data_IF_520184587385
#
_entry.id   IF_520184587385
#
_cell.length_a   1.000
_cell.length_b   1.000
_cell.length_c   1.000
_cell.angle_alpha   90.00
_cell.angle_beta   90.00
_cell.angle_gamma   90.00
#
_symmetry.space_group_name_H-M   'P 1'
#
loop_
_entity.id
_entity.type
_entity.pdbx_description
1 polymer ?
#
# COMPACT_ATOMS: atom_id res chain seq x y z
N UNK A 1 -75.22 -21.02 67.37
CA UNK A 1 -74.82 -20.20 66.15
C UNK A 1 -75.22 -18.87 66.36
N UNK A 2 -74.58 -17.31 66.36
CA UNK A 2 -74.71 -16.36 66.16
C UNK A 2 -74.35 -15.71 65.29
N UNK A 3 -75.04 -15.25 64.09
CA UNK A 3 -74.78 -14.73 62.70
C UNK A 3 -75.26 -13.44 63.05
N UNK A 4 -73.76 -12.71 63.34
CA UNK A 4 -73.44 -11.17 63.43
C UNK A 4 -73.62 -10.78 61.82
N UNK A 5 -74.36 -10.40 61.51
CA UNK A 5 -75.02 -9.08 60.35
C UNK A 5 -74.41 -7.77 60.44
N UNK A 6 -72.65 -7.81 60.41
CA UNK A 6 -72.19 -6.85 59.88
C UNK A 6 -72.85 -5.85 59.18
N UNK A 7 -73.74 -5.02 59.36
CA UNK A 7 -74.21 -3.61 58.94
C UNK A 7 -73.03 -2.79 58.08
N UNK A 8 -72.53 -3.23 56.90
CA UNK A 8 -71.49 -2.60 56.09
C UNK A 8 -72.19 -1.30 56.05
N UNK A 9 -71.42 0.16 56.75
CA UNK A 9 -72.16 1.03 56.77
C UNK A 9 -71.78 1.30 55.59
N UNK A 10 -71.90 1.56 54.01
CA UNK A 10 -71.47 1.76 53.13
C UNK A 10 -71.76 3.54 52.70
N UNK A 11 -70.18 3.90 53.70
CA UNK A 11 -70.10 5.63 54.05
C UNK A 11 -69.98 5.53 52.10
N UNK A 12 -71.26 6.29 51.79
CA UNK A 12 -71.36 6.99 50.05
C UNK A 12 -70.32 8.07 49.84
N UNK A 13 -68.76 7.77 49.68
CA UNK A 13 -68.33 9.26 48.75
C UNK A 13 -68.46 9.37 47.73
N UNK A 14 -68.23 10.78 47.91
CA UNK A 14 -68.27 11.98 47.00
C UNK A 14 -67.48 12.22 46.40
N UNK A 15 -66.89 12.00 44.89
CA UNK A 15 -65.80 12.23 44.67
C UNK A 15 -65.99 13.35 43.03
N UNK A 16 -64.42 14.67 43.17
CA UNK A 16 -64.44 15.34 42.09
C UNK A 16 -63.74 14.37 40.97
N UNK A 17 -64.78 14.48 39.71
CA UNK A 17 -64.61 14.21 38.44
C UNK A 17 -62.86 14.95 37.69
N UNK A 18 -63.12 15.82 38.07
CA UNK A 18 -61.83 16.86 37.19
C UNK A 18 -60.38 16.21 38.14
N UNK A 19 -60.44 15.90 39.37
CA UNK A 19 -58.94 15.62 40.44
C UNK A 19 -59.37 14.48 40.70
N UNK A 20 -60.17 13.69 40.71
CA UNK A 20 -60.51 12.44 41.48
C UNK A 20 -60.62 12.61 42.81
N UNK A 21 -60.06 13.62 43.70
CA UNK A 21 -60.28 13.66 45.05
C UNK A 21 -61.64 13.12 45.47
N UNK A 22 -61.40 13.10 47.12
CA UNK A 22 -62.73 13.36 47.81
C UNK A 22 -63.45 14.60 47.59
N UNK A 23 -64.78 14.97 47.52
CA UNK A 23 -65.18 16.34 48.38
C UNK A 23 -65.38 15.96 49.90
N UNK A 24 -65.14 16.66 50.56
CA UNK A 24 -65.12 17.09 52.12
C UNK A 24 -65.71 18.21 52.18
N UNK A 25 -66.95 18.01 53.48
CA UNK A 25 -67.80 19.00 53.92
C UNK A 25 -66.46 20.52 54.56
N UNK A 26 -65.46 20.78 54.53
CA UNK A 26 -64.58 21.45 54.84
C UNK A 26 -64.06 22.56 54.09
N UNK A 27 -64.27 22.14 52.27
CA UNK A 27 -63.87 22.56 51.61
C UNK A 27 -65.19 23.44 50.28
N UNK A 28 -64.28 23.99 49.70
CA UNK A 28 -65.67 24.90 48.28
C UNK A 28 -65.88 24.05 48.05
N UNK A 29 -67.36 23.52 48.00
CA UNK A 29 -68.11 22.59 47.36
C UNK A 29 -68.93 23.31 46.31
N UNK A 30 -69.12 23.62 44.89
CA UNK A 30 -69.84 23.74 44.04
C UNK A 30 -70.27 22.80 43.41
N UNK A 31 -71.96 23.38 43.21
CA UNK A 31 -72.65 22.64 41.85
C UNK A 31 -73.18 23.43 41.10
N UNK A 32 -73.29 22.85 39.56
CA UNK A 32 -73.87 22.99 38.55
C UNK A 32 -75.44 22.90 38.53
N UNK A 33 -76.18 24.05 37.85
CA UNK A 33 -77.84 24.11 37.59
C UNK A 33 -77.91 22.55 37.25
N UNK A 34 -77.54 21.30 36.33
CA UNK A 34 -77.53 20.25 35.87
C UNK A 34 -77.33 19.20 37.16
N UNK A 35 -76.86 19.47 38.69
CA UNK A 35 -76.61 18.52 39.77
C UNK A 35 -75.68 18.30 39.96
N UNK A 36 -74.61 18.25 38.40
CA UNK A 36 -72.94 17.66 39.21
C UNK A 36 -72.26 18.46 40.32
N UNK A 37 -71.48 18.24 40.75
CA UNK A 37 -70.85 18.74 42.11
C UNK A 37 -69.64 18.45 41.96
N UNK A 38 -68.72 19.76 42.08
CA UNK A 38 -67.20 19.76 41.99
C UNK A 38 -66.24 20.28 43.04
N UNK A 39 -64.88 20.49 43.03
CA UNK A 39 -64.45 21.62 43.75
C UNK A 39 -64.40 22.78 43.06
N UNK A 40 -64.54 23.90 44.07
CA UNK A 40 -64.65 25.38 43.44
C UNK A 40 -63.91 25.63 42.27
N UNK A 41 -61.99 25.70 42.81
CA UNK A 41 -60.81 25.64 41.98
C UNK A 41 -60.97 24.67 40.88
N UNK A 42 -61.82 23.04 40.54
CA UNK A 42 -61.79 22.65 39.45
C UNK A 42 -63.10 23.25 38.44
N UNK A 43 -63.89 23.73 39.29
CA UNK A 43 -64.99 24.04 38.68
C UNK A 43 -64.52 25.05 37.61
N UNK A 44 -63.79 26.26 38.36
CA UNK A 44 -63.27 27.52 37.65
C UNK A 44 -62.98 27.27 36.59
N UNK A 45 -61.61 26.41 36.88
CA UNK A 45 -60.81 25.85 36.14
C UNK A 45 -61.02 25.69 34.63
N UNK A 46 -62.01 24.72 34.66
CA UNK A 46 -62.71 24.47 33.65
C UNK A 46 -63.61 25.23 32.81
N UNK A 47 -64.23 25.93 33.72
CA UNK A 47 -65.32 27.42 32.86
C UNK A 47 -64.59 28.25 32.35
N UNK A 48 -63.26 28.53 32.72
CA UNK A 48 -62.18 29.85 32.18
C UNK A 48 -61.96 28.65 30.17
N UNK A 49 -62.09 27.32 30.21
CA UNK A 49 -61.84 27.03 28.92
C UNK A 49 -63.17 26.52 28.51
N UNK A 50 -63.77 25.83 28.94
CA UNK A 50 -65.32 25.92 28.28
C UNK A 50 -66.30 25.68 29.24
N UNK A 51 -67.80 27.08 28.84
CA UNK A 51 -68.54 27.23 29.62
C UNK A 51 -69.84 25.96 29.37
N UNK A 52 -69.31 24.27 29.98
CA UNK A 52 -69.91 23.19 29.66
C UNK A 52 -69.71 22.65 31.12
N UNK A 53 -70.75 21.59 31.70
CA UNK A 53 -70.40 20.98 33.01
C UNK A 53 -69.66 19.59 32.51
N UNK A 54 -68.47 19.45 32.67
CA UNK A 54 -67.38 18.48 32.62
C UNK A 54 -68.24 17.31 32.85
N UNK A 55 -68.76 16.91 33.59
CA UNK A 55 -69.77 15.32 33.81
C UNK A 55 -70.78 15.19 32.43
N UNK A 56 -71.87 16.15 32.64
CA UNK A 56 -72.62 16.03 31.29
C UNK A 56 -72.56 16.94 29.87
N UNK A 57 -71.87 17.94 30.03
CA UNK A 57 -71.78 19.04 29.02
C UNK A 57 -72.70 19.81 28.45
N UNK A 58 -74.18 19.54 29.83
CA UNK A 58 -74.73 20.90 29.62
C UNK A 58 -74.34 22.39 30.10
N UNK A 59 -74.70 23.48 29.41
CA UNK A 59 -74.13 24.48 29.23
C UNK A 59 -73.97 25.56 30.31
N UNK A 60 -72.76 25.43 31.28
CA UNK A 60 -72.90 26.72 32.22
C UNK A 60 -72.30 27.64 32.03
N UNK A 61 -72.81 28.59 32.62
CA UNK A 61 -72.37 29.96 32.48
C UNK A 61 -71.98 30.32 34.06
N UNK A 62 -71.12 31.19 34.14
CA UNK A 62 -70.71 31.14 35.83
C UNK A 62 -71.44 32.05 37.00
N UNK A 63 -72.91 32.92 36.31
CA UNK A 63 -73.69 33.05 37.45
C UNK A 63 -75.05 31.71 37.36
N UNK A 64 -74.42 31.24 37.29
CA UNK A 64 -74.95 29.64 37.46
C UNK A 64 -74.67 28.13 38.03
N UNK A 65 -73.39 28.32 38.49
CA UNK A 65 -72.95 27.82 39.96
C UNK A 65 -73.33 27.76 41.51
N UNK A 66 -73.11 27.14 42.18
CA UNK A 66 -74.26 27.36 43.57
C UNK A 66 -72.97 26.71 44.93
N UNK A 67 -72.60 27.09 45.73
CA UNK A 67 -71.90 26.86 46.98
C UNK A 67 -73.17 25.92 47.28
N UNK A 68 -72.31 24.22 47.45
CA UNK A 68 -72.96 23.49 48.63
C UNK A 68 -72.65 23.85 50.15
N UNK A 69 -73.91 23.85 50.92
CA UNK A 69 -73.69 23.83 52.19
C UNK A 69 -73.90 22.57 52.96
N UNK A 70 -73.38 21.90 53.70
CA UNK A 70 -73.56 20.17 54.20
C UNK A 70 -73.87 20.58 55.40
N UNK A 71 -75.25 20.46 56.15
CA UNK A 71 -75.72 20.38 57.68
C UNK A 71 -75.30 18.78 58.15
N UNK A 72 -74.14 18.67 58.47
CA UNK A 72 -73.63 17.71 59.30
C UNK A 72 -74.39 17.36 61.13
N UNK A 73 -75.32 16.50 60.92
CA UNK A 73 -75.78 15.74 62.34
C UNK A 73 -74.32 15.12 63.45
N UNK A 74 -73.84 15.74 64.17
CA UNK A 74 -72.95 14.48 64.87
C UNK A 74 -73.92 14.27 65.87
N UNK A 75 -74.10 12.76 65.92
CA UNK A 75 -74.41 12.36 66.94
C UNK A 75 -73.11 11.36 67.38
N UNK A 76 -72.54 11.97 68.16
CA UNK A 76 -71.39 11.17 68.71
C UNK A 76 -71.45 10.60 70.13
N UNK A 77 -71.39 8.86 70.16
CA UNK A 77 -70.75 8.74 71.52
C UNK A 77 -70.13 7.14 71.33
N UNK A 78 -69.44 6.69 72.08
CA UNK A 78 -68.15 5.46 71.18
C UNK A 78 -67.51 5.43 70.75
N UNK A 79 -66.49 6.36 70.06
CA UNK A 79 -65.72 5.93 69.25
C UNK A 79 -64.03 5.56 69.73
N UNK A 80 -64.07 5.51 71.06
CA UNK A 80 -62.16 5.81 71.55
C UNK A 80 -61.57 4.35 70.79
N UNK A 81 -62.37 3.16 70.66
CA UNK A 81 -61.83 1.84 70.23
C UNK A 81 -61.70 1.85 68.26
N UNK A 82 -62.26 2.65 67.75
CA UNK A 82 -62.26 2.80 66.58
C UNK A 82 -60.81 3.43 65.37
N UNK A 83 -60.71 4.62 66.37
CA UNK A 83 -59.48 5.45 65.81
C UNK A 83 -58.29 4.34 65.93
N UNK A 84 -58.02 3.55 67.00
CA UNK A 84 -56.75 3.16 67.12
C UNK A 84 -56.86 1.86 65.77
N UNK A 85 -57.83 1.27 65.77
CA UNK A 85 -57.55 0.12 64.88
C UNK A 85 -57.28 0.85 63.49
N UNK A 86 -57.77 2.16 63.03
CA UNK A 86 -57.53 2.60 61.65
C UNK A 86 -56.30 3.26 61.39
N UNK A 87 -55.37 4.06 62.60
CA UNK A 87 -54.29 4.29 62.69
C UNK A 87 -52.99 3.10 63.08
N UNK A 88 -53.60 1.67 63.09
CA UNK A 88 -52.69 0.60 63.26
C UNK A 88 -52.64 0.22 61.95
N UNK A 89 -53.94 0.20 60.94
CA UNK A 89 -54.27 -0.17 59.71
C UNK A 89 -52.98 0.86 58.80
N UNK A 90 -53.15 2.02 58.85
CA UNK A 90 -52.27 2.85 58.33
C UNK A 90 -50.93 2.56 58.81
N UNK A 91 -50.50 2.42 59.94
CA UNK A 91 -48.93 1.93 60.14
C UNK A 91 -48.28 1.05 59.86
N UNK A 92 -49.61 -0.25 59.17
CA UNK A 92 -49.03 -1.49 58.81
C UNK A 92 -48.37 -1.38 57.42
N UNK A 93 -50.10 -0.78 56.55
CA UNK A 93 -49.86 -0.29 55.10
C UNK A 93 -48.60 0.70 55.07
N UNK A 94 -47.76 1.63 55.77
CA UNK A 94 -46.71 2.14 55.82
C UNK A 94 -45.40 1.27 55.78
N UNK A 95 -45.57 0.39 57.06
CA UNK A 95 -44.68 -0.29 56.77
C UNK A 95 -44.67 -1.42 55.89
N UNK A 96 -45.16 -1.97 55.16
CA UNK A 96 -45.31 -2.68 53.82
C UNK A 96 -44.43 -1.62 52.77
N UNK A 97 -44.97 -0.54 52.61
CA UNK A 97 -44.52 0.09 51.70
C UNK A 97 -42.61 0.45 51.93
N UNK A 98 -42.53 0.69 53.19
CA UNK A 98 -40.83 1.00 53.95
C UNK A 98 -40.57 -0.35 53.04
N UNK A 99 -40.86 -1.57 53.50
CA UNK A 99 -40.21 -2.93 53.56
C UNK A 99 -40.54 -3.21 51.33
N UNK A 100 -41.45 -2.60 50.94
CA UNK A 100 -41.15 -2.34 48.87
C UNK A 100 -40.24 -1.46 48.55
N UNK A 101 -40.39 -0.41 49.24
CA UNK A 101 -38.88 0.53 49.08
C UNK A 101 -37.73 0.09 49.58
N UNK A 102 -37.09 -0.67 50.63
CA UNK A 102 -36.27 -0.90 50.75
C UNK A 102 -35.85 -2.48 49.68
N UNK A 103 -36.75 -3.14 49.44
CA UNK A 103 -36.32 -4.09 48.30
C UNK A 103 -35.90 -3.33 46.91
N UNK A 104 -36.75 -2.18 46.46
CA UNK A 104 -35.99 -1.75 45.62
C UNK A 104 -34.95 -0.77 45.27
N UNK A 105 -34.74 -0.40 46.94
CA UNK A 105 -33.28 0.14 47.15
C UNK A 105 -32.24 -0.51 46.79
N UNK A 106 -32.53 -1.62 47.62
CA UNK A 106 -31.28 -3.17 47.78
C UNK A 106 -30.97 -3.59 45.95
N UNK A 107 -32.19 -3.37 45.78
CA UNK A 107 -32.53 -3.78 43.82
C UNK A 107 -31.62 -2.48 42.96
N UNK A 108 -31.80 -1.62 43.48
CA UNK A 108 -31.51 -0.25 42.35
C UNK A 108 -29.71 -0.28 43.12
N UNK A 109 -29.50 -0.18 44.26
CA UNK A 109 -27.85 -0.13 44.50
C UNK A 109 -27.03 -1.43 43.77
N UNK A 110 -27.71 -2.62 43.79
CA UNK A 110 -26.79 -3.92 43.45
C UNK A 110 -27.06 -3.85 41.90
N UNK A 111 -27.61 -3.22 41.15
CA UNK A 111 -27.75 -2.76 39.96
C UNK A 111 -26.83 -1.82 39.20
N UNK A 112 -26.48 -0.66 39.93
CA UNK A 112 -25.85 0.34 39.70
C UNK A 112 -24.45 0.31 39.94
N UNK A 113 -24.47 -0.66 41.41
CA UNK A 113 -22.58 -1.31 41.13
C UNK A 113 -22.40 -2.11 39.95
N UNK A 114 -23.14 -3.11 39.45
CA UNK A 114 -22.53 -3.78 38.54
C UNK A 114 -22.28 -3.16 36.72
N UNK A 115 -23.07 -1.61 36.85
CA UNK A 115 -23.20 -0.54 35.66
C UNK A 115 -21.99 0.36 36.03
N UNK A 116 -21.55 0.27 37.15
CA UNK A 116 -20.08 1.31 37.66
C UNK A 116 -18.76 0.66 37.36
N UNK A 117 -18.65 -0.66 37.24
CA UNK A 117 -18.27 -1.62 37.31
C UNK A 117 -17.91 -2.05 35.60
N UNK A 118 -19.16 -1.93 34.80
CA UNK A 118 -19.51 -2.21 33.62
C UNK A 118 -18.47 -0.37 32.80
N UNK A 119 -19.20 0.36 33.27
CA UNK A 119 -18.66 1.84 32.98
C UNK A 119 -16.89 1.90 33.44
N UNK A 120 -16.55 1.14 34.25
CA UNK A 120 -14.70 1.10 34.77
C UNK A 120 -14.06 0.56 33.50
N UNK A 121 -14.66 -0.68 33.43
CA UNK A 121 -14.13 -1.29 32.33
C UNK A 121 -13.66 -0.94 31.26
N UNK A 122 -15.17 -0.59 30.65
CA UNK A 122 -15.29 0.30 29.53
C UNK A 122 -14.06 1.53 29.32
N UNK A 123 -14.31 2.58 30.20
CA UNK A 123 -13.26 3.46 30.33
C UNK A 123 -11.82 2.83 30.52
N UNK A 124 -11.41 1.92 30.60
CA UNK A 124 -10.38 1.02 30.37
C UNK A 124 -9.68 0.52 29.48
N UNK A 125 -10.76 0.31 28.50
CA UNK A 125 -10.65 -0.46 27.04
C UNK A 125 -10.50 1.03 26.33
N UNK A 126 -11.35 1.94 26.44
CA UNK A 126 -11.00 3.33 25.62
C UNK A 126 -9.80 3.75 26.31
N UNK A 127 -9.09 3.79 27.22
CA UNK A 127 -7.92 4.74 27.42
C UNK A 127 -6.61 3.42 26.80
N UNK A 128 -6.88 2.46 26.35
CA UNK A 128 -5.79 1.26 26.23
C UNK A 128 -5.89 1.07 24.41
N UNK A 129 -7.06 1.78 23.91
CA UNK A 129 -7.58 2.30 22.92
C UNK A 129 -6.80 3.44 22.09
N UNK A 130 -7.16 4.10 22.94
CA UNK A 130 -6.23 5.62 22.93
C UNK A 130 -4.91 5.40 22.91
N UNK A 131 -3.92 5.07 23.44
CA UNK A 131 -2.95 4.70 23.92
C UNK A 131 -1.96 4.26 22.60
N UNK A 132 -3.02 3.31 21.78
CA UNK A 132 -2.68 2.21 21.19
C UNK A 132 -2.46 3.16 19.65
N UNK A 133 -3.55 4.01 19.62
CA UNK A 133 -4.10 5.32 18.20
C UNK A 133 -2.80 5.66 18.79
N UNK A 134 -2.57 6.68 19.82
CA UNK A 134 -1.38 7.69 19.91
C UNK A 134 0.15 7.25 19.40
N UNK A 135 0.17 5.74 19.42
CA UNK A 135 1.33 5.45 19.57
C UNK A 135 1.41 5.23 17.78
N UNK A 136 0.55 4.52 17.16
CA UNK A 136 -0.01 4.06 15.75
C UNK A 136 0.36 6.01 15.13
N UNK A 137 -0.08 7.22 15.65
CA UNK A 137 -0.16 8.44 15.19
C UNK A 137 1.29 8.32 15.05
N UNK A 138 2.60 8.70 16.11
CA UNK A 138 3.42 8.50 16.40
C UNK A 138 4.71 7.83 15.60
N UNK A 139 4.02 6.96 15.15
CA UNK A 139 4.92 6.11 13.94
C UNK A 139 4.30 6.13 12.41
N UNK A 140 3.41 6.62 12.32
CA UNK A 140 2.90 7.56 10.78
C UNK A 140 3.95 8.30 10.81
N UNK A 141 3.35 9.38 11.86
CA UNK A 141 4.12 10.64 11.62
C UNK A 141 5.50 10.22 11.09
N UNK A 142 6.82 9.69 12.15
CA UNK A 142 7.87 8.95 11.60
C UNK A 142 7.92 9.18 10.17
N UNK A 143 7.22 7.93 9.84
CA UNK A 143 7.09 7.69 8.38
C UNK A 143 6.64 8.62 7.24
N UNK A 144 6.03 9.42 7.36
CA UNK A 144 5.91 10.21 6.80
C UNK A 144 7.06 11.65 6.73
N UNK A 145 7.72 12.10 7.11
CA UNK A 145 8.95 12.81 7.33
C UNK A 145 10.36 11.91 6.80
N UNK A 146 10.03 10.61 6.70
CA UNK A 146 11.48 9.40 5.88
C UNK A 146 10.59 9.28 4.32
N UNK A 147 9.23 9.57 4.40
CA UNK A 147 9.03 9.34 2.54
C UNK A 147 8.96 10.97 2.02
N UNK A 148 8.72 12.09 3.02
CA UNK A 148 9.48 13.62 2.08
C UNK A 148 10.60 13.44 2.03
N UNK A 149 11.41 12.81 2.99
CA UNK A 149 12.98 13.13 2.87
C UNK A 149 13.62 12.63 1.60
N UNK A 150 12.91 10.85 1.44
CA UNK A 150 13.06 10.16 0.41
C UNK A 150 12.63 10.83 -0.58
N UNK A 151 11.41 11.70 -0.82
CA UNK A 151 11.10 11.99 -2.66
C UNK A 151 11.69 12.97 -2.86
N UNK A 152 12.18 14.28 -1.67
CA UNK A 152 12.66 15.41 -1.69
C UNK A 152 14.59 14.91 -2.47
N UNK A 153 14.87 13.82 -1.61
CA UNK A 153 16.33 13.22 -1.99
C UNK A 153 16.22 12.95 -3.66
N UNK A 154 15.19 11.94 -4.11
CA UNK A 154 14.67 11.80 -5.81
C UNK A 154 14.23 12.53 -6.61
N UNK A 155 13.59 13.60 -6.23
CA UNK A 155 13.71 14.86 -7.11
C UNK A 155 14.83 15.37 -7.43
N UNK A 156 16.00 15.84 -6.52
CA UNK A 156 17.16 15.99 -6.88
C UNK A 156 17.72 14.94 -7.45
N UNK A 157 17.92 13.71 -7.25
CA UNK A 157 18.49 12.94 -8.49
C UNK A 157 17.90 12.78 -9.69
N UNK A 158 16.61 12.74 -9.78
CA UNK A 158 16.15 13.17 -10.91
C UNK A 158 16.78 14.35 -12.13
N UNK A 159 16.75 15.93 -10.85
CA UNK A 159 16.86 16.75 -11.85
C UNK A 159 18.49 16.53 -12.22
N UNK A 160 19.53 15.91 -11.59
CA UNK A 160 20.78 15.82 -11.47
C UNK A 160 21.06 14.24 -12.65
N UNK A 161 20.31 13.38 -12.77
CA UNK A 161 20.18 12.94 -13.84
C UNK A 161 19.75 13.30 -15.57
N UNK A 162 18.64 14.10 -15.57
CA UNK A 162 17.97 14.99 -16.47
C UNK A 162 19.46 15.61 -17.05
N UNK A 163 19.92 16.94 -16.00
CA UNK A 163 20.73 16.90 -16.53
C UNK A 163 22.42 16.90 -17.28
N UNK A 164 22.60 15.42 -16.53
CA UNK A 164 23.95 14.49 -17.30
C UNK A 164 23.10 14.03 -18.19
N UNK A 165 22.23 13.51 -18.73
CA UNK A 165 21.29 12.81 -19.88
C UNK A 165 21.66 13.92 -21.09
N UNK A 166 21.13 15.50 -20.53
CA UNK A 166 20.68 16.69 -21.77
C UNK A 166 22.49 16.93 -21.95
N UNK A 167 23.50 16.59 -21.14
CA UNK A 167 24.86 17.62 -21.28
C UNK A 167 25.54 16.73 -22.67
N UNK A 168 25.16 14.68 -22.07
CA UNK A 168 25.70 13.82 -22.68
C UNK A 168 25.18 14.16 -24.15
N UNK A 169 23.82 14.26 -24.20
CA UNK A 169 23.61 14.60 -25.54
C UNK A 169 24.04 15.76 -26.44
N UNK A 170 23.77 17.15 -25.76
CA UNK A 170 24.30 18.54 -26.41
C UNK A 170 26.23 18.08 -26.85
N UNK A 171 26.95 17.03 -26.31
CA UNK A 171 28.30 17.57 -25.86
C UNK A 171 28.55 15.88 -26.86
N UNK A 172 27.61 14.50 -27.39
CA UNK A 172 27.83 14.08 -28.31
C UNK A 172 27.41 14.10 -29.38
N UNK A 173 26.03 14.74 -29.76
CA UNK A 173 25.39 15.15 -30.84
C UNK A 173 24.71 16.32 -31.48
N UNK A 174 25.34 17.55 -30.22
CA UNK A 174 24.06 18.87 -30.35
C UNK A 174 25.24 19.34 -31.32
N UNK A 175 24.43 20.96 -31.57
CA UNK A 175 25.08 21.58 -32.41
C UNK A 175 25.62 22.94 -31.42
N UNK A 176 26.32 24.35 -31.85
CA UNK A 176 26.24 25.03 -30.62
C UNK A 176 25.18 25.89 -30.06
N UNK A 177 23.80 25.94 -30.66
CA UNK A 177 22.47 26.62 -30.10
C UNK A 177 22.18 25.06 -29.29
N UNK A 178 22.14 24.41 -29.31
CA UNK A 178 21.75 22.70 -27.89
C UNK A 178 22.92 23.70 -26.80
N UNK A 179 24.17 23.55 -27.23
CA UNK A 179 24.55 23.89 -26.07
C UNK A 179 24.62 25.65 -25.24
N UNK A 180 24.26 26.55 -25.96
CA UNK A 180 23.39 27.59 -25.29
C UNK A 180 22.28 27.57 -24.98
N UNK A 181 21.47 26.80 -25.60
CA UNK A 181 20.13 26.58 -24.49
C UNK A 181 20.49 25.98 -23.50
N UNK A 182 20.61 24.71 -22.86
CA UNK A 182 21.45 23.97 -22.15
C UNK A 182 21.54 24.87 -20.86
N UNK A 183 22.86 25.76 -21.33
CA UNK A 183 23.44 26.85 -20.10
C UNK A 183 22.43 28.15 -19.93
N UNK A 184 21.38 28.40 -20.61
CA UNK A 184 20.38 29.74 -20.81
C UNK A 184 21.10 31.05 -20.52
N UNK A 185 20.48 31.93 -21.00
CA UNK A 185 20.60 33.70 -20.56
C UNK A 185 20.54 34.02 -18.94
N UNK A 186 20.62 33.26 -18.40
CA UNK A 186 21.24 33.30 -17.10
C UNK A 186 22.03 32.51 -15.84
N UNK A 187 23.03 32.49 -16.23
CA UNK A 187 23.98 31.15 -15.74
C UNK A 187 24.10 31.58 -14.16
N UNK A 188 23.74 30.95 -13.27
CA UNK A 188 24.91 30.67 -11.95
C UNK A 188 25.89 30.39 -12.86
N UNK A 189 27.21 31.39 -11.59
CA UNK A 189 28.55 31.06 -12.02
C UNK A 189 28.86 29.73 -11.46
N UNK A 190 28.03 28.99 -10.54
CA UNK A 190 28.29 27.47 -10.47
C UNK A 190 28.11 26.37 -11.30
N UNK A 191 26.82 26.63 -11.85
CA UNK A 191 25.93 26.15 -12.61
C UNK A 191 27.30 25.97 -14.24
N UNK A 192 28.18 26.77 -14.65
CA UNK A 192 29.42 27.29 -15.57
C UNK A 192 30.27 26.20 -14.84
N UNK A 193 30.92 26.16 -13.41
CA UNK A 193 31.72 25.46 -12.83
C UNK A 193 31.71 24.15 -13.00
N UNK A 194 30.39 23.49 -12.74
CA UNK A 194 30.33 22.23 -12.87
C UNK A 194 30.07 21.96 -14.45
N UNK A 195 29.15 22.55 -15.14
CA UNK A 195 29.58 22.29 -16.91
C UNK A 195 31.16 22.05 -17.32
N UNK A 196 31.54 22.35 -17.07
CA UNK A 196 33.04 23.35 -17.05
C UNK A 196 34.06 21.97 -16.30
N UNK A 197 33.80 21.69 -15.29
CA UNK A 197 34.45 20.15 -14.58
C UNK A 197 34.45 19.14 -14.95
N UNK A 198 32.73 19.00 -15.49
CA UNK A 198 32.27 17.68 -16.33
C UNK A 198 32.79 17.67 -17.56
N UNK A 199 32.94 18.78 -18.34
CA UNK A 199 33.67 18.77 -19.65
C UNK A 199 35.24 18.72 -19.52
N UNK A 200 36.17 18.40 -18.37
CA UNK A 200 37.60 18.72 -18.33
C UNK A 200 37.55 16.89 -18.03
N UNK A 201 36.61 16.65 -16.85
CA UNK A 201 36.38 15.36 -17.08
C UNK A 201 36.22 14.22 -18.01
N UNK A 202 35.03 14.52 -18.89
CA UNK A 202 34.86 14.00 -19.93
C UNK A 202 36.06 13.63 -20.89
N UNK A 203 36.59 15.02 -20.88
CA UNK A 203 38.37 15.18 -21.79
C UNK A 203 39.09 14.67 -21.66
N UNK A 204 39.18 14.41 -20.25
CA UNK A 204 40.46 13.43 -19.59
C UNK A 204 40.36 12.36 -19.70
N UNK A 205 39.23 11.57 -20.15
CA UNK A 205 38.76 10.10 -19.84
C UNK A 205 38.82 9.60 -21.37
N UNK A 206 38.25 10.72 -22.10
CA UNK A 206 38.92 10.70 -23.84
C UNK A 206 40.13 10.55 -23.74
N UNK A 207 40.54 11.08 -23.69
CA UNK A 207 42.51 11.45 -24.03
C UNK A 207 43.31 10.01 -23.30
N UNK A 208 43.03 9.76 -21.95
CA UNK A 208 43.43 8.63 -21.55
C UNK A 208 43.18 7.27 -22.38
N UNK A 209 42.11 6.89 -22.78
CA UNK A 209 42.09 6.42 -23.27
C UNK A 209 42.47 6.36 -24.98
N UNK A 210 42.73 7.55 -25.56
CA UNK A 210 43.75 7.45 -26.65
C UNK A 210 44.87 7.85 -26.24
N UNK A 211 45.56 7.51 -25.46
CA UNK A 211 46.54 7.34 -25.32
C UNK A 211 47.03 5.71 -24.73
N UNK A 212 46.41 4.97 -24.36
CA UNK A 212 46.28 3.54 -23.80
C UNK A 212 45.89 2.96 -25.38
N UNK A 213 45.14 3.68 -26.41
CA UNK A 213 44.96 2.51 -27.83
C UNK A 213 46.05 3.12 -28.46
N UNK A 214 46.72 4.53 -28.15
CA UNK A 214 47.98 4.61 -28.82
C UNK A 214 49.61 3.56 -28.84
N UNK A 215 49.47 3.31 -27.58
CA UNK A 215 50.65 2.38 -26.60
C UNK A 215 50.19 0.70 -27.21
N UNK A 216 48.85 0.77 -27.41
CA UNK A 216 48.68 -0.61 -27.89
C UNK A 216 48.83 -0.48 -29.40
N UNK A 217 48.86 0.47 -30.16
CA UNK A 217 49.03 0.39 -31.58
C UNK A 217 50.82 0.87 -32.01
N UNK A 218 51.38 1.20 -31.12
CA UNK A 218 53.10 1.15 -30.93
C UNK A 218 53.44 -0.55 -30.54
N UNK A 219 53.03 -1.11 -29.81
CA UNK A 219 53.62 -2.60 -29.63
C UNK A 219 53.27 -3.11 -30.56
N UNK A 220 51.94 -3.22 -31.22
CA UNK A 220 51.99 -3.90 -32.11
C UNK A 220 52.68 -3.29 -33.62
N UNK A 221 52.97 -2.48 -33.89
CA UNK A 221 53.81 -1.68 -34.62
C UNK A 221 55.31 -2.79 -34.61
N UNK A 222 55.93 -2.44 -33.17
CA UNK A 222 57.12 -2.67 -33.31
C UNK A 222 57.11 -4.77 -33.06
N UNK A 223 56.12 -5.52 -32.84
CA UNK A 223 56.06 -6.39 -32.77
C UNK A 223 56.01 -7.22 -34.19
N UNK A 224 55.01 -6.14 -34.96
CA UNK A 224 55.22 -6.73 -36.49
C UNK A 224 56.24 -5.99 -37.14
N UNK A 225 57.83 -5.49 -36.91
CA UNK A 225 58.49 -5.10 -37.31
C UNK A 225 59.52 -5.73 -36.95
N UNK A 226 59.50 -6.37 -35.70
CA UNK A 226 60.11 -7.25 -35.25
C UNK A 226 60.02 -8.95 -36.17
N UNK A 227 58.74 -9.24 -36.48
CA UNK A 227 58.46 -10.38 -37.33
C UNK A 227 59.06 -10.40 -38.80
N UNK A 228 58.92 -8.68 -39.36
CA UNK A 228 59.12 -8.60 -40.61
C UNK A 228 61.13 -8.38 -40.73
N UNK A 229 61.55 -8.37 -39.44
CA UNK A 229 63.19 -8.77 -39.84
C UNK A 229 63.37 -10.60 -39.22
N UNK A 230 62.73 -10.85 -38.45
CA UNK A 230 62.71 -12.26 -38.55
C UNK A 230 62.73 -13.24 -39.49
N UNK A 231 61.23 -12.66 -40.36
CA UNK A 231 61.42 -13.00 -41.91
C UNK A 231 62.30 -13.29 -43.08
N UNK A 232 62.86 -11.57 -42.62
CA UNK A 232 64.01 -11.14 -43.58
C UNK A 232 65.31 -12.50 -43.33
N UNK A 233 65.28 -12.04 -42.01
CA UNK A 233 66.84 -13.00 -41.38
C UNK A 233 66.23 -15.03 -42.05
N UNK A 234 65.53 -15.36 -41.92
CA UNK A 234 64.86 -16.23 -42.49
C UNK A 234 64.98 -16.65 -44.10
N UNK A 235 64.52 -15.06 -44.89
CA UNK A 235 64.51 -15.66 -45.62
C UNK A 235 66.28 -15.69 -46.89
N UNK A 236 67.19 -14.92 -46.14
CA UNK A 236 68.48 -15.05 -46.62
C UNK A 236 69.02 -16.27 -45.91
N UNK A 237 68.70 -16.71 -44.93
CA UNK A 237 69.35 -18.21 -44.80
C UNK A 237 69.09 -19.27 -45.81
N UNK A 238 67.45 -19.27 -45.71
CA UNK A 238 66.94 -19.79 -46.98
C UNK A 238 67.84 -19.81 -48.21
N UNK A 239 67.79 -18.62 -49.15
CA UNK A 239 68.86 -18.42 -49.94
C UNK A 239 70.22 -18.82 -50.12
N UNK A 240 70.63 -18.78 -48.93
CA UNK A 240 72.07 -19.26 -48.47
C UNK A 240 71.85 -20.81 -48.66
N UNK A 241 70.98 -21.24 -48.12
CA UNK A 241 71.30 -23.10 -48.13
C UNK A 241 70.66 -23.43 -49.42
N UNK A 242 69.72 -22.99 -49.92
CA UNK A 242 69.71 -23.53 -51.79
C UNK A 242 70.61 -23.29 -52.48
N UNK A 243 71.02 -22.34 -52.34
CA UNK A 243 72.66 -21.95 -53.09
C UNK A 243 73.45 -23.00 -52.71
N UNK A 244 74.05 -23.41 -51.13
CA UNK A 244 74.73 -24.68 -51.28
C UNK A 244 74.09 -26.16 -51.58
N UNK A 245 72.73 -26.20 -51.65
CA UNK A 245 72.08 -27.54 -52.19
C UNK A 245 72.08 -27.60 -53.93
N UNK A 246 72.12 -26.17 -54.24
CA UNK A 246 72.35 -26.15 -55.85
C UNK A 246 74.22 -26.58 -56.32
N UNK A 247 75.26 -25.92 -55.23
CA UNK A 247 76.43 -26.64 -55.54
C UNK A 247 76.43 -28.28 -55.45
N UNK A 248 75.85 -28.26 -53.83
CA UNK A 248 76.12 -30.35 -54.10
C UNK A 248 75.22 -31.01 -55.08
N UNK A 249 74.24 -30.46 -55.21
CA UNK A 249 73.59 -31.02 -56.92
C UNK A 249 74.88 -30.81 -58.17
N UNK A 250 75.35 -30.14 -57.95
CA UNK A 250 76.41 -29.60 -59.57
C UNK A 250 77.36 -30.94 -58.97
N UNK A 251 77.76 -31.01 -57.84
CA UNK A 251 78.78 -31.46 -57.74
C UNK A 251 78.79 -32.85 -57.30
N UNK A 252 77.12 -33.71 -57.27
CA UNK A 252 76.61 -35.24 -57.22
C UNK A 252 76.73 -35.24 -58.71
N UNK A 253 76.01 -34.33 -59.70
CA UNK A 253 75.87 -34.45 -61.36
C UNK A 253 77.63 -34.72 -61.98
N UNK A 254 78.94 -33.65 -61.23
CA UNK A 254 79.70 -34.21 -61.69
C UNK A 254 80.48 -35.89 -61.24
N UNK A 255 80.11 -36.17 -60.31
CA UNK A 255 80.36 -37.33 -59.75
C UNK A 255 79.92 -38.65 -60.06
N UNK A 256 78.18 -38.80 -60.43
CA UNK A 256 77.57 -39.55 -61.45
C UNK A 256 78.55 -39.78 -62.88
N UNK A 257 78.47 -38.63 -63.57
CA UNK A 257 79.51 -38.67 -65.22
C UNK A 257 80.56 -39.02 -64.51
N UNK A 258 81.74 -38.95 -63.48
CA UNK A 258 82.77 -39.90 -63.32
C UNK A 258 82.56 -41.55 -63.20
N UNK A 259 81.52 -41.49 -62.66
CA UNK A 259 81.38 -43.01 -62.16
C UNK A 259 80.78 -43.58 -63.21
N UNK A 260 79.91 -43.17 -64.26
CA UNK A 260 79.05 -43.63 -65.27
C UNK A 260 80.64 -44.18 -66.38
N UNK A 261 81.65 -42.71 -66.54
CA UNK A 261 82.65 -42.91 -67.19
C UNK A 261 83.96 -44.31 -66.43
N UNK A 262 83.50 -44.32 -64.87
CA UNK A 262 84.47 -45.66 -64.70
C UNK A 262 83.37 -47.27 -64.85
N UNK A 263 82.49 -47.43 -64.89
CA UNK A 263 81.64 -48.38 -65.29
C UNK A 263 82.10 -48.70 -66.72
N UNK A 264 82.15 -47.47 -67.40
CA UNK A 264 82.73 -47.98 -69.32
C UNK A 264 84.00 -48.86 -69.09
N UNK A 265 84.52 -47.97 -68.49
CA UNK A 265 86.26 -48.68 -68.36
C UNK A 265 86.29 -49.82 -67.53
N UNK A 266 85.62 -50.63 -66.16
CA UNK A 266 84.88 -51.55 -66.11
C UNK A 266 84.71 -52.56 -66.93
N UNK A 267 83.93 -52.30 -67.62
CA UNK A 267 83.24 -53.41 -68.58
C UNK A 267 84.47 -53.33 -69.91
N UNK A 268 85.32 -52.40 -70.23
CA UNK A 268 86.62 -52.73 -70.87
C UNK A 268 87.12 -53.68 -70.59
N UNK A 269 87.25 -54.14 -69.03
CA UNK A 269 88.38 -54.57 -68.40
C UNK A 269 87.95 -56.03 -68.06
N UNK A 270 86.30 -56.45 -68.65
CA UNK A 270 85.84 -57.59 -67.84
C UNK A 270 85.53 -58.46 -68.84
N UNK A 271 85.52 -58.40 -69.70
CA UNK A 271 85.48 -58.63 -71.59
C UNK A 271 86.46 -60.68 -71.46
N UNK A 272 86.43 -61.05 -70.27
CA UNK A 272 87.12 -62.66 -70.52
C UNK A 272 86.50 -63.26 -69.17
N UNK A 273 84.81 -63.56 -69.05
CA UNK A 273 84.62 -64.82 -68.98
C UNK A 273 82.89 -64.76 -69.22
N UNK A 274 82.20 -65.61 -69.62
CA UNK A 274 80.46 -65.86 -69.86
C UNK A 274 79.73 -65.76 -68.42
N UNK A 275 79.04 -65.87 -68.51
CA UNK A 275 77.28 -66.61 -68.13
C UNK A 275 76.75 -65.88 -67.30
N UNK A 276 75.58 -65.72 -67.80
CA UNK A 276 73.53 -66.54 -67.30
C UNK A 276 73.44 -66.61 -65.31
N UNK A 277 73.06 -66.41 -64.53
CA UNK A 277 71.49 -65.66 -64.30
C UNK A 277 71.18 -65.18 -63.11
N UNK A 278 70.27 -64.64 -62.48
CA UNK A 278 69.27 -64.09 -63.54
C UNK A 278 68.22 -62.84 -62.36
N UNK A 279 67.18 -62.35 -62.61
CA UNK A 279 66.23 -61.35 -61.97
C UNK A 279 66.05 -61.51 -60.63
N UNK A 280 65.90 -60.17 -59.84
CA UNK A 280 65.08 -59.20 -59.86
C UNK A 280 64.54 -58.17 -59.35
N UNK A 281 63.02 -57.76 -59.05
CA UNK A 281 63.05 -56.68 -59.61
C UNK A 281 62.59 -55.85 -58.55
N UNK A 282 63.20 -54.09 -58.37
CA UNK A 282 62.36 -53.45 -57.34
C UNK A 282 62.21 -51.97 -58.46
N UNK A 283 61.42 -51.23 -58.33
CA UNK A 283 60.34 -49.92 -58.72
C UNK A 283 61.86 -48.96 -58.48
N UNK A 284 62.24 -48.34 -59.73
CA UNK A 284 61.91 -46.41 -59.55
C UNK A 284 60.66 -45.84 -59.77
N UNK A 285 60.72 -44.90 -58.80
CA UNK A 285 59.36 -44.36 -59.22
C UNK A 285 59.95 -42.49 -58.70
N UNK A 286 60.87 -41.95 -60.05
CA UNK A 286 60.70 -40.75 -60.45
C UNK A 286 59.71 -40.08 -60.41
N UNK A 287 59.69 -38.83 -59.48
CA UNK A 287 58.43 -37.78 -59.61
C UNK A 287 59.42 -36.67 -59.72
N UNK A 288 59.16 -36.11 -60.42
CA UNK A 288 59.54 -34.55 -60.88
C UNK A 288 58.52 -33.22 -61.45
N UNK A 289 59.15 -31.96 -61.70
CA UNK A 289 58.37 -31.02 -62.03
C UNK A 289 57.43 -30.74 -60.90
N UNK A 290 58.00 -29.08 -60.26
CA UNK A 290 57.42 -27.40 -60.04
C UNK A 290 56.43 -27.01 -59.96
N UNK A 291 56.59 -25.67 -59.44
CA UNK A 291 55.69 -24.95 -59.07
C UNK A 291 54.77 -23.90 -59.48
N UNK A 292 53.87 -23.69 -58.58
CA UNK A 292 53.18 -22.18 -59.07
C UNK A 292 53.03 -21.26 -57.58
N UNK A 293 52.99 -19.98 -58.18
CA UNK A 293 52.66 -19.09 -57.34
C UNK A 293 51.31 -18.44 -56.64
N UNK A 294 51.23 -17.59 -55.36
CA UNK A 294 51.18 -16.12 -54.82
C UNK A 294 49.26 -16.30 -55.27
N UNK A 295 48.97 -16.25 -54.44
CA UNK A 295 48.75 -14.63 -53.65
C UNK A 295 48.18 -14.63 -52.38
N UNK A 296 47.93 -13.43 -52.05
CA UNK A 296 47.80 -12.88 -50.93
C UNK A 296 46.43 -11.76 -51.25
N UNK A 297 45.49 -11.63 -49.98
CA UNK A 297 44.74 -10.42 -49.94
C UNK A 297 42.91 -10.77 -49.86
N UNK A 298 41.97 -9.96 -49.41
CA UNK A 298 41.89 -9.55 -48.30
C UNK A 298 40.19 -8.91 -47.52
N UNK A 299 40.03 -9.22 -46.64
CA UNK A 299 38.65 -8.66 -45.74
C UNK A 299 37.60 -8.14 -47.11
N UNK A 300 36.16 -8.43 -46.44
CA UNK A 300 35.21 -7.22 -46.30
C UNK A 300 34.34 -7.92 -45.05
N UNK A 301 33.40 -7.10 -45.02
CA UNK A 301 32.36 -7.51 -43.90
C UNK A 301 31.08 -7.43 -44.22
N UNK A 302 30.07 -7.72 -44.28
CA UNK A 302 28.75 -7.28 -42.93
C UNK A 302 27.97 -8.40 -42.79
N UNK A 303 26.97 -7.97 -41.64
CA UNK A 303 25.80 -8.20 -41.32
C UNK A 303 24.89 -9.54 -41.86
N UNK A 304 24.04 -9.85 -40.61
CA UNK A 304 22.75 -9.97 -40.15
C UNK A 304 22.24 -11.63 -40.66
N UNK A 305 21.51 -12.01 -39.94
CA UNK A 305 20.90 -12.98 -40.28
C UNK A 305 20.33 -13.87 -38.37
N UNK A 306 19.55 -13.66 -37.47
CA UNK A 306 18.83 -13.78 -36.57
C UNK A 306 18.07 -15.75 -36.75
N UNK A 307 18.59 -16.38 -36.45
CA UNK A 307 17.60 -17.22 -36.13
C UNK A 307 18.17 -18.24 -34.21
N UNK A 308 16.81 -18.56 -33.29
CA UNK A 308 16.95 -18.71 -32.14
C UNK A 308 16.97 -20.29 -32.21
N UNK A 309 16.87 -21.10 -31.27
CA UNK A 309 16.32 -22.40 -30.96
C UNK A 309 15.68 -22.01 -29.31
N UNK A 310 13.62 -22.11 -29.73
CA UNK A 310 13.33 -22.14 -28.47
C UNK A 310 13.29 -23.83 -27.85
N UNK A 311 13.90 -23.91 -26.96
CA UNK A 311 14.04 -25.27 -26.22
C UNK A 311 12.53 -25.34 -25.75
N UNK A 312 11.19 -26.22 -25.91
CA UNK A 312 10.30 -26.73 -25.46
C UNK A 312 10.67 -27.67 -24.35
N UNK A 313 10.13 -27.47 -23.39
CA UNK A 313 9.95 -28.68 -22.56
C UNK A 313 8.74 -29.08 -22.27
N UNK A 314 7.94 -30.73 -22.49
CA UNK A 314 6.39 -30.31 -22.62
C UNK A 314 6.13 -31.04 -20.97
N UNK A 315 5.33 -30.45 -20.55
CA UNK A 315 4.41 -30.59 -19.36
C UNK A 315 3.69 -31.86 -19.93
N UNK A 316 3.82 -33.09 -19.06
CA UNK A 316 3.13 -34.18 -18.72
C UNK A 316 2.22 -34.24 -17.19
N UNK A 317 1.20 -33.55 -17.11
CA UNK A 317 -0.07 -34.30 -15.63
C UNK A 317 0.20 -35.47 -15.64
N UNK A 318 0.09 -36.30 -14.81
CA UNK A 318 -0.96 -37.65 -14.60
C UNK A 318 -1.82 -36.80 -12.78
N UNK A 319 -2.70 -37.32 -12.90
CA UNK A 319 -3.74 -37.53 -11.61
C UNK A 319 -3.83 -38.08 -10.79
N UNK A 320 -3.73 -38.35 -9.29
CA UNK A 320 -5.30 -38.89 -9.09
C UNK A 320 -5.01 -38.57 -7.34
N UNK A 321 -6.47 -38.12 -7.11
CA UNK A 321 -7.57 -38.20 -6.00
C UNK A 321 -6.74 -38.71 -5.18
N UNK A 322 -7.24 -38.15 -3.58
CA UNK A 322 -8.38 -38.49 -2.61
C UNK A 322 -9.04 -37.59 -1.46
N UNK A 323 -10.16 -37.89 -1.69
CA UNK A 323 -11.31 -36.65 -0.99
C UNK A 323 -11.25 -37.58 0.24
N UNK A 324 -11.92 -36.77 1.77
CA UNK A 324 -12.87 -36.43 1.76
C UNK A 324 -12.01 -35.49 3.52
N UNK A 325 -13.83 -35.06 3.79
CA UNK A 325 -13.53 -33.74 4.80
C UNK A 325 -13.87 -33.32 6.46
N UNK A 326 -13.71 -32.87 6.64
CA UNK A 326 -14.15 -31.93 8.19
C UNK A 326 -14.49 -30.44 8.10
N UNK A 327 -15.62 -29.92 8.70
CA UNK A 327 -16.06 -28.47 8.70
C UNK A 327 -15.95 -28.12 9.57
N UNK A 328 -14.87 -26.42 9.73
CA UNK A 328 -15.18 -25.27 10.13
C UNK A 328 -15.59 -24.09 9.22
N UNK A 329 -16.48 -23.21 9.18
CA UNK A 329 -16.89 -22.40 8.57
C UNK A 329 -16.06 -21.16 9.53
N UNK A 330 -15.28 -20.61 9.02
CA UNK A 330 -14.99 -18.86 9.16
C UNK A 330 -15.57 -17.85 8.44
N UNK A 331 -16.04 -16.55 8.52
CA UNK A 331 -16.32 -15.96 7.42
C UNK A 331 -15.68 -15.15 6.59
N UNK A 332 -15.50 -15.20 5.14
CA UNK A 332 -14.99 -14.35 4.35
C UNK A 332 -15.04 -12.83 4.57
N UNK A 333 -14.01 -11.97 4.90
CA UNK A 333 -14.19 -10.57 4.35
C UNK A 333 -13.54 -9.96 3.18
N UNK A 334 -14.41 -9.44 2.74
CA UNK A 334 -14.65 -9.20 1.52
C UNK A 334 -13.28 -8.72 0.76
N UNK A 335 -12.05 -8.70 0.44
CA UNK A 335 -11.20 -7.45 0.08
C UNK A 335 -11.85 -6.36 -1.21
N UNK A 336 -12.15 -5.52 -0.82
CA UNK A 336 -12.52 -4.26 -1.40
C UNK A 336 -10.97 -4.13 -2.63
N UNK A 337 -11.23 -4.01 -4.11
CA UNK A 337 -10.49 -3.72 -4.60
C UNK A 337 -10.32 -2.34 -4.72
N UNK A 338 -9.49 -1.60 -4.56
CA UNK A 338 -9.11 -0.12 -4.87
C UNK A 338 -9.00 -0.04 -6.73
N UNK A 339 -9.76 0.57 -7.19
CA UNK A 339 -9.19 0.17 -9.07
C UNK A 339 -9.13 2.26 -8.68
N UNK A 340 -7.70 2.57 -8.84
CA UNK A 340 -7.54 3.63 -9.25
C UNK A 340 -8.21 4.33 -11.01
N UNK A 341 -8.64 5.27 -10.80
CA UNK A 341 -9.41 5.72 -12.04
C UNK A 341 -8.64 6.97 -11.72
N UNK A 342 -8.04 7.10 -12.82
CA UNK A 342 -7.33 8.49 -13.22
C UNK A 342 -8.50 9.44 -13.87
N UNK A 343 -8.40 10.52 -13.61
CA UNK A 343 -9.68 11.42 -14.20
C UNK A 343 -8.89 11.82 -15.65
N UNK A 344 -9.39 11.57 -16.79
CA UNK A 344 -9.18 12.58 -17.65
C UNK A 344 -9.54 13.92 -17.71
N UNK A 345 -8.77 14.91 -18.66
CA UNK A 345 -8.60 15.95 -19.03
C UNK A 345 -10.36 16.14 -19.69
N UNK A 346 -10.66 17.16 -19.11
CA UNK A 346 -11.69 17.88 -20.05
C UNK A 346 -11.99 19.27 -19.28
N UNK A 347 -11.47 20.14 -20.14
CA UNK A 347 -11.49 21.62 -19.74
C UNK A 347 -13.06 22.31 -20.15
N UNK A 348 -13.84 22.86 -19.49
CA UNK A 348 -14.67 23.92 -19.72
C UNK A 348 -14.68 25.20 -18.35
N UNK A 349 -14.95 26.26 -18.66
CA UNK A 349 -14.45 27.98 -18.05
C UNK A 349 -15.71 27.73 -16.66
N UNK A 350 -15.16 28.32 -15.69
CA UNK A 350 -16.30 29.58 -14.82
C UNK A 350 -17.23 29.20 -14.17
N UNK A 351 -17.50 29.26 -13.17
CA UNK A 351 -18.07 30.90 -12.28
C UNK A 351 -17.85 31.03 -10.84
N UNK A 352 -17.86 32.45 -10.44
CA UNK A 352 -17.58 32.48 -8.99
C UNK A 352 -18.97 32.63 -8.28
N UNK A 353 -18.53 32.38 -7.22
CA UNK A 353 -19.88 32.52 -5.80
C UNK A 353 -19.03 32.66 -4.85
N UNK A 354 -19.44 33.73 -4.05
CA UNK A 354 -19.08 33.87 -2.78
C UNK A 354 -20.40 33.65 -1.99
N UNK A 355 -19.84 32.92 -0.86
CA UNK A 355 -20.31 33.07 0.24
C UNK A 355 -19.73 32.56 1.99
N UNK A 356 -20.13 33.96 2.09
CA UNK A 356 -20.39 33.78 3.66
C UNK A 356 -19.98 33.08 5.10
N UNK A 357 -18.32 33.31 5.58
CA UNK A 357 -17.90 33.03 6.92
C UNK A 357 -19.28 33.85 7.80
N UNK A 358 -19.61 32.28 8.55
CA UNK A 358 -20.19 33.06 10.37
C UNK A 358 -19.58 32.16 11.26
N UNK A 359 -19.16 33.15 12.11
CA UNK A 359 -19.14 32.79 13.43
C UNK A 359 -19.43 31.11 14.06
N UNK A 360 -18.02 31.11 14.97
CA UNK A 360 -18.69 30.49 16.38
C UNK A 360 -17.48 31.29 16.68
N UNK A 361 -17.13 32.11 17.39
CA UNK A 361 -16.85 32.34 18.99
C UNK A 361 -17.27 31.62 20.48
N UNK A 362 -15.66 31.13 20.59
CA UNK A 362 -16.05 30.27 21.88
C UNK A 362 -15.19 31.37 22.84
N UNK A 363 -16.12 31.38 24.38
CA UNK A 363 -15.60 32.41 25.29
C UNK A 363 -15.05 31.56 26.08
N UNK A 364 -13.39 31.35 26.30
CA UNK A 364 -12.63 30.64 27.15
C UNK A 364 -12.99 31.88 28.80
N UNK A 365 -13.85 31.44 29.42
CA UNK A 365 -13.92 32.16 31.06
C UNK A 365 -13.37 30.96 32.16
N UNK A 366 -11.90 31.47 32.72
CA UNK A 366 -12.27 31.39 33.99
C UNK A 366 -12.49 30.25 35.23
N UNK A 367 -11.85 29.13 35.31
CA UNK A 367 -11.42 28.72 36.55
C UNK A 367 -10.26 28.20 36.87
N UNK A 368 -9.14 28.92 37.77
CA UNK A 368 -9.42 28.87 39.25
C UNK A 368 -9.34 27.83 40.07
N UNK A 369 -7.99 27.76 40.26
CA UNK A 369 -7.16 27.31 41.63
C UNK A 369 -6.23 28.11 41.77
#
# INVERSE_FOLDING_TARGET
MRLVFTFIACRMKILCIICHDLLISSEDIFFTRCGHVFHHRCLLQWLERSETCPQCRAKVTENRIHKAHFTVSNTETAADNADNLSSQSRIDSLKFQILLNEKNIKYYTSKNAILEKQNAGLRQEVRKVESEINQKNSAIYALREQIKHFKEKSEFLRKKLSWEENMHNALSMGTLEDVQEMVGNRTDRNTLINCISDLKEISLKKTRKIESLRTQLTMHRDSLAEERSKSSEFEERLAFSESENLSLRHRVNQLEKLHKITDQNCIAKSSSQRNSNENSLINVRTVDISPQQVNAKQETADQNGSSSPEVEIINDTFDDTFECPTITKKPRLKRLRLSLCLPGNSSDKTNDVTTSEKHYNIIDTLTQE
#
